data_IF_417154628147
#
_entry.id   IF_417154628147
#
_cell.length_a   1.000
_cell.length_b   1.000
_cell.length_c   1.000
_cell.angle_alpha   90.00
_cell.angle_beta   90.00
_cell.angle_gamma   90.00
#
_symmetry.space_group_name_H-M   'P 1'
#
loop_
_entity.id
_entity.type
_entity.pdbx_description
1 polymer ?
#
# COMPACT_ATOMS: atom_id res chain seq x y z
N UNK A 1 29.90 -1.53 19.63
CA UNK A 1 29.12 -2.65 19.67
C UNK A 1 27.58 -1.83 19.86
N UNK A 2 27.00 -1.62 18.82
CA UNK A 2 25.61 -1.56 18.42
C UNK A 2 24.43 -2.51 18.86
N UNK A 3 23.63 -2.03 20.36
CA UNK A 3 22.95 -3.03 20.94
C UNK A 3 21.71 -2.30 19.81
N UNK A 4 21.19 -3.59 18.97
CA UNK A 4 20.23 -3.49 18.83
C UNK A 4 19.13 -3.44 19.66
N UNK A 5 18.63 -1.99 19.92
CA UNK A 5 17.50 -2.30 20.94
C UNK A 5 16.21 -2.56 20.20
N UNK A 6 16.32 -3.74 19.24
CA UNK A 6 15.03 -4.38 19.10
C UNK A 6 13.88 -4.59 20.35
N UNK A 7 12.85 -4.22 20.09
CA UNK A 7 12.10 -4.26 21.43
C UNK A 7 11.72 -5.71 21.61
N UNK A 8 11.52 -6.25 22.57
CA UNK A 8 10.90 -7.78 22.86
C UNK A 8 9.72 -8.33 22.27
N UNK A 9 9.08 -7.33 21.97
CA UNK A 9 7.31 -7.56 21.23
C UNK A 9 7.94 -6.75 19.78
N UNK A 10 9.37 -6.66 19.41
CA UNK A 10 9.37 -5.72 17.59
C UNK A 10 8.06 -6.61 16.99
N UNK A 11 8.36 -7.79 16.67
CA UNK A 11 6.97 -8.36 15.81
C UNK A 11 5.75 -8.22 16.64
N UNK A 12 5.49 -8.19 17.45
CA UNK A 12 4.09 -8.01 17.83
C UNK A 12 3.53 -6.71 17.76
N UNK A 13 4.58 -5.48 17.94
CA UNK A 13 3.81 -4.33 17.36
C UNK A 13 3.62 -3.88 16.41
N UNK A 14 4.79 -4.51 15.38
CA UNK A 14 4.91 -4.49 13.84
C UNK A 14 3.29 -5.39 13.49
N UNK A 15 2.90 -6.27 14.03
CA UNK A 15 1.78 -6.90 13.73
C UNK A 15 0.26 -5.95 14.38
N UNK A 16 0.65 -5.21 15.27
CA UNK A 16 -0.44 -4.87 15.83
C UNK A 16 -0.76 -3.52 14.89
N UNK A 17 0.58 -2.99 14.31
CA UNK A 17 0.60 -1.86 13.47
C UNK A 17 -0.25 -2.40 12.07
N UNK A 18 0.32 -3.19 11.56
CA UNK A 18 -0.20 -3.63 10.34
C UNK A 18 -1.89 -4.27 10.34
N UNK A 19 -2.42 -4.72 11.05
CA UNK A 19 -3.48 -5.25 11.73
C UNK A 19 -4.70 -3.50 11.75
N UNK A 20 -4.51 -2.64 12.69
CA UNK A 20 -4.86 -1.42 12.58
C UNK A 20 -4.77 -0.69 10.82
N UNK A 21 -4.05 -0.77 9.99
CA UNK A 21 -3.87 -0.55 8.74
C UNK A 21 -4.92 -1.36 8.05
N UNK A 22 -4.66 -2.84 8.28
CA UNK A 22 -5.78 -3.34 7.68
C UNK A 22 -7.36 -3.00 8.17
N UNK A 23 -7.63 -3.25 9.32
CA UNK A 23 -9.28 -2.75 9.07
C UNK A 23 -9.46 -1.55 9.19
N UNK A 24 -8.34 -0.27 8.88
CA UNK A 24 -8.75 1.17 8.12
C UNK A 24 -9.09 0.48 6.39
N UNK A 25 -8.49 -0.12 5.73
CA UNK A 25 -8.44 -0.71 4.42
C UNK A 25 -9.92 -0.84 4.36
N UNK A 26 -10.21 -2.24 5.28
CA UNK A 26 -11.38 -3.19 5.01
C UNK A 26 -12.80 -2.02 5.36
N UNK A 27 -12.38 -1.22 6.07
CA UNK A 27 -13.50 0.40 6.10
C UNK A 27 -13.85 1.09 5.15
N UNK A 28 -12.67 1.37 4.75
CA UNK A 28 -12.77 2.10 3.31
C UNK A 28 -12.86 1.10 1.98
N UNK A 29 -13.03 0.30 1.93
CA UNK A 29 -13.49 -0.75 1.06
C UNK A 29 -15.05 -1.02 0.56
N UNK A 30 -15.85 -0.81 1.96
CA UNK A 30 -17.07 -0.20 2.13
C UNK A 30 -17.13 0.74 1.74
N UNK A 31 -16.57 1.72 1.13
CA UNK A 31 -17.20 3.04 0.55
C UNK A 31 -16.41 3.38 -0.95
N UNK A 32 -15.43 2.77 -0.97
CA UNK A 32 -14.01 2.95 -1.78
C UNK A 32 -14.32 1.67 -3.05
N UNK A 33 -14.93 1.54 -3.50
CA UNK A 33 -14.39 1.04 -5.13
C UNK A 33 -12.99 1.38 -5.76
N UNK A 34 -11.61 0.54 -4.87
CA UNK A 34 -10.46 0.74 -5.24
C UNK A 34 -10.38 -0.01 -7.21
N UNK A 35 -10.94 -0.60 -7.40
CA UNK A 35 -10.86 -0.82 -8.67
C UNK A 35 -10.93 0.11 -9.64
N UNK A 36 -12.01 0.47 -9.40
CA UNK A 36 -12.83 1.36 -10.58
C UNK A 36 -12.22 2.41 -10.42
N UNK A 37 -10.91 2.78 -9.08
CA UNK A 37 -10.47 4.12 -8.80
C UNK A 37 -8.76 3.62 -9.26
N UNK A 38 -8.66 2.36 -8.90
CA UNK A 38 -7.53 2.09 -10.28
C UNK A 38 -7.86 2.68 -11.77
N UNK A 39 -8.56 2.16 -12.16
CA UNK A 39 -9.03 1.97 -13.95
C UNK A 39 -8.78 3.70 -14.15
N UNK A 40 -9.59 4.62 -13.35
CA UNK A 40 -9.34 5.88 -13.40
C UNK A 40 -7.99 6.55 -13.55
N UNK A 41 -7.26 6.31 -12.78
CA UNK A 41 -5.67 6.58 -12.29
C UNK A 41 -4.76 6.34 -13.81
N UNK A 42 -5.02 5.01 -13.93
CA UNK A 42 -4.19 4.14 -15.39
C UNK A 42 -4.84 4.91 -16.60
N UNK A 43 -6.04 5.26 -16.69
CA UNK A 43 -6.58 6.12 -17.80
C UNK A 43 -5.73 7.89 -17.89
N UNK A 44 -5.81 8.50 -16.30
CA UNK A 44 -5.63 10.03 -16.35
C UNK A 44 -4.27 10.01 -15.97
N UNK A 45 -3.03 9.15 -15.93
CA UNK A 45 -2.13 8.94 -15.86
C UNK A 45 -1.64 7.89 -16.31
N UNK A 46 -1.54 7.63 -17.52
CA UNK A 46 -0.53 6.67 -18.74
C UNK A 46 0.49 6.32 -18.09
N UNK A 47 1.09 4.94 -17.54
CA UNK A 47 2.29 4.65 -17.01
C UNK A 47 3.46 4.37 -18.38
N UNK A 48 4.24 4.73 -18.48
CA UNK A 48 5.11 4.87 -19.58
C UNK A 48 5.75 3.08 -19.72
N UNK A 49 5.64 2.63 -20.92
CA UNK A 49 5.63 1.08 -21.28
C UNK A 49 6.87 0.70 -20.78
N UNK A 50 7.27 -0.44 -21.01
CA UNK A 50 8.24 -1.33 -20.56
C UNK A 50 9.53 -1.77 -21.24
N UNK A 51 9.89 -0.42 -21.71
CA UNK A 51 10.92 -0.40 -22.72
C UNK A 51 12.00 0.29 -22.46
N UNK A 52 12.39 0.23 -20.99
CA UNK A 52 13.65 0.48 -20.23
C UNK A 52 13.99 -0.48 -19.62
N UNK A 53 13.21 -2.39 -19.20
CA UNK A 53 13.62 -3.43 -18.38
C UNK A 53 13.38 -3.09 -16.74
N UNK A 54 13.00 -3.48 -16.25
CA UNK A 54 13.35 -3.81 -14.78
C UNK A 54 11.92 -3.85 -14.07
N UNK A 55 11.82 -4.07 -12.93
CA UNK A 55 10.99 -4.89 -12.00
C UNK A 55 9.48 -3.97 -12.78
N UNK A 56 8.47 -5.04 -12.91
CA UNK A 56 7.14 -4.38 -13.28
C UNK A 56 6.29 -3.64 -12.08
N UNK A 57 5.76 -2.32 -12.62
CA UNK A 57 5.18 -1.29 -11.48
C UNK A 57 4.13 -2.15 -10.78
N UNK A 58 3.97 -1.99 -9.25
CA UNK A 58 3.45 -2.62 -9.35
C UNK A 58 1.53 -2.14 -9.67
N UNK A 59 0.84 -3.19 -9.16
CA UNK A 59 -0.61 -3.06 -9.78
C UNK A 59 -1.47 -1.67 -8.96
N UNK A 60 -1.49 -0.63 -9.85
CA UNK A 60 -2.71 0.84 -9.69
C UNK A 60 -3.19 0.50 -8.28
N UNK A 61 -4.23 -0.70 -8.28
CA UNK A 61 -5.07 -0.61 -7.48
C UNK A 61 -3.97 -0.58 -6.10
N UNK A 62 -3.01 -1.41 -5.95
CA UNK A 62 -2.33 -1.64 -5.03
C UNK A 62 -1.53 -0.41 -4.77
N UNK A 63 -1.32 0.51 -4.90
CA UNK A 63 -0.72 1.11 -4.73
C UNK A 63 -1.61 2.64 -4.11
N UNK A 64 -2.66 2.26 -4.79
CA UNK A 64 -3.74 3.17 -4.38
C UNK A 64 -4.49 2.99 -3.07
N UNK A 65 -4.54 1.61 -2.62
CA UNK A 65 -4.76 1.48 -1.35
C UNK A 65 -3.41 1.82 -0.55
N UNK A 66 -2.12 1.34 -0.50
CA UNK A 66 -1.04 2.03 0.34
C UNK A 66 -1.14 3.45 0.46
N UNK A 67 -1.47 4.28 -0.45
CA UNK A 67 -1.66 5.61 -0.47
C UNK A 67 -2.93 6.19 0.33
N UNK A 68 -3.80 5.33 0.59
CA UNK A 68 -4.97 5.23 1.23
C UNK A 68 -4.84 5.15 2.76
N UNK A 69 -3.86 3.90 2.60
CA UNK A 69 -3.31 3.59 4.12
C UNK A 69 -2.49 4.97 5.14
N UNK A 70 -1.65 5.39 3.83
CA UNK A 70 -0.26 6.61 4.64
C UNK A 70 -1.04 7.30 4.63
N UNK A 71 -2.20 7.95 4.30
CA UNK A 71 -2.99 9.25 4.99
C UNK A 71 -2.52 10.13 4.17
N UNK A 72 -2.58 10.43 3.08
CA UNK A 72 -2.03 11.64 2.18
C UNK A 72 -3.42 12.32 1.18
#
# INVERSE_FOLDING_TARGET
>A
MAVIKVSLFAEQERETRLDKIGDALSKLAEHVDFAALAAEIDEAAPRPGRERGGRPPLPTEMMVRVRCAIGV
#
